data_IF_210587345449
#
_entry.id   IF_210587345449
#
_cell.length_a   1.000
_cell.length_b   1.000
_cell.length_c   1.000
_cell.angle_alpha   90.00
_cell.angle_beta   90.00
_cell.angle_gamma   90.00
#
_symmetry.space_group_name_H-M   'P 1'
#
loop_
_entity.id
_entity.type
_entity.pdbx_description
1 polymer ?
#
# COMPACT_ATOMS: atom_id res chain seq x y z
N UNK A 1 -0.39 10.02 1.83
CA UNK A 1 0.19 9.48 1.28
C UNK A 1 1.75 8.85 0.89
N UNK A 2 2.71 10.08 0.60
CA UNK A 2 3.78 10.18 0.32
C UNK A 2 4.77 8.75 1.40
N UNK A 3 4.15 9.20 2.67
CA UNK A 3 4.86 8.28 3.74
C UNK A 3 4.18 6.68 3.59
N UNK A 4 3.30 6.47 3.50
CA UNK A 4 2.64 5.57 3.02
C UNK A 4 3.49 4.47 1.97
N UNK A 5 4.07 5.59 0.82
CA UNK A 5 4.99 4.58 -0.50
C UNK A 5 6.24 4.56 0.11
N UNK A 6 6.63 5.47 1.00
CA UNK A 6 8.24 5.40 1.36
C UNK A 6 8.38 4.29 2.08
N UNK A 7 7.03 4.18 3.35
CA UNK A 7 7.53 3.36 4.58
C UNK A 7 7.45 1.48 3.95
N UNK A 8 6.44 1.87 2.96
CA UNK A 8 6.20 0.29 2.35
C UNK A 8 7.19 -0.20 1.19
N UNK A 9 7.70 1.11 0.78
CA UNK A 9 9.12 0.34 -0.18
C UNK A 9 10.28 0.28 0.84
N UNK A 10 10.59 0.76 2.10
CA UNK A 10 11.27 0.37 2.93
C UNK A 10 11.23 -0.69 3.37
N UNK A 11 10.25 -0.99 3.71
CA UNK A 11 9.96 -2.11 4.48
C UNK A 11 10.01 -3.25 2.96
N UNK A 12 10.09 -3.77 1.90
CA UNK A 12 9.90 -4.16 0.87
C UNK A 12 11.56 -3.96 0.51
N UNK A 13 12.57 -3.22 1.10
CA UNK A 13 14.00 -2.94 0.64
C UNK A 13 14.06 -2.76 -0.78
N UNK A 14 12.62 -1.49 -1.29
CA UNK A 14 12.68 -1.10 -2.65
C UNK A 14 12.81 0.39 -2.42
N UNK A 15 12.99 1.47 -3.85
CA UNK A 15 12.56 2.65 -4.15
C UNK A 15 13.82 3.52 -2.99
N UNK A 16 13.42 4.82 -2.96
CA UNK A 16 14.78 5.79 -2.86
C UNK A 16 14.43 6.40 -1.34
N UNK A 17 15.31 7.28 -0.89
CA UNK A 17 15.10 8.07 0.25
C UNK A 17 13.86 8.74 0.65
N UNK A 18 13.27 9.12 1.79
CA UNK A 18 12.38 9.83 1.86
C UNK A 18 12.09 10.86 1.02
N UNK A 19 13.61 12.27 1.15
CA UNK A 19 13.56 13.15 -0.21
C UNK A 19 12.86 12.84 -0.91
N UNK A 20 13.78 12.14 -1.48
CA UNK A 20 13.71 11.48 -3.28
C UNK A 20 11.90 10.95 -3.48
N UNK A 21 10.86 10.48 -2.46
CA UNK A 21 10.28 9.53 -2.30
C UNK A 21 9.14 10.72 -2.45
N UNK A 22 9.55 11.59 -1.25
CA UNK A 22 8.24 12.91 -1.59
C UNK A 22 8.53 13.30 -2.79
N UNK A 23 9.62 13.87 -3.51
CA UNK A 23 9.48 14.39 -4.91
C UNK A 23 8.95 14.10 -5.75
N UNK A 24 8.93 12.60 -5.85
CA UNK A 24 8.16 11.97 -7.09
C UNK A 24 6.68 11.87 -6.78
N UNK A 25 6.44 11.39 -5.66
CA UNK A 25 5.12 11.40 -5.10
C UNK A 25 4.67 12.80 -5.51
N UNK A 26 5.09 13.99 -5.53
CA UNK A 26 4.34 15.23 -5.60
C UNK A 26 4.19 15.29 -6.92
N UNK A 27 5.42 15.05 -7.43
CA UNK A 27 5.72 15.29 -9.23
C UNK A 27 4.24 14.26 -9.83
N UNK A 28 3.72 12.84 -9.32
CA UNK A 28 3.28 12.11 -10.07
C UNK A 28 1.54 12.39 -9.62
N UNK A 29 1.35 12.91 -8.51
CA UNK A 29 0.08 13.23 -7.96
C UNK A 29 -0.77 15.20 -8.42
N UNK A 30 0.61 15.78 -8.57
CA UNK A 30 0.22 16.85 -9.47
C UNK A 30 -0.17 16.75 -11.01
N UNK A 31 0.44 16.02 -11.68
CA UNK A 31 0.08 15.54 -13.05
C UNK A 31 -1.24 14.69 -13.20
N UNK A 32 -2.07 14.65 -11.71
CA UNK A 32 -3.69 13.38 -12.38
C UNK A 32 -4.37 13.57 -13.31
N UNK A 33 -4.21 14.66 -14.01
CA UNK A 33 -5.02 14.43 -15.15
C UNK A 33 -4.69 13.48 -16.09
N UNK A 34 -4.12 12.61 -16.10
CA UNK A 34 -3.70 11.78 -16.97
C UNK A 34 -3.04 10.06 -16.20
N UNK A 35 -3.97 9.46 -15.27
CA UNK A 35 -3.68 7.83 -14.81
C UNK A 35 -3.45 6.93 -16.12
N UNK A 36 -3.29 7.58 -17.05
CA UNK A 36 -3.08 6.31 -18.32
C UNK A 36 -1.46 6.46 -18.99
N UNK A 37 -1.38 7.86 -18.13
CA UNK A 37 0.29 8.19 -18.55
C UNK A 37 1.50 6.96 -18.22
N UNK A 38 1.47 6.03 -18.95
CA UNK A 38 2.46 5.05 -18.31
C UNK A 38 3.90 5.78 -18.16
N UNK A 39 4.77 5.78 -17.54
CA UNK A 39 6.01 6.33 -17.71
C UNK A 39 6.85 5.34 -18.35
N UNK A 40 6.44 5.28 -19.54
CA UNK A 40 7.50 4.26 -20.61
C UNK A 40 9.27 5.16 -20.19
N UNK A 41 9.94 3.93 -20.55
CA UNK A 41 11.38 4.35 -20.84
C UNK A 41 11.76 6.15 -20.68
N UNK A 42 12.15 6.09 -19.76
CA UNK A 42 12.88 7.92 -19.76
C UNK A 42 13.96 7.88 -20.73
N UNK A 43 13.86 9.28 -21.74
CA UNK A 43 14.88 9.71 -22.60
C UNK A 43 16.59 9.72 -21.40
N UNK A 44 17.15 9.78 -22.58
CA UNK A 44 18.81 9.81 -21.84
C UNK A 44 19.20 10.72 -21.24
N UNK A 45 18.03 12.33 -21.72
CA UNK A 45 18.62 13.26 -21.13
C UNK A 45 17.34 13.30 -19.38
N UNK A 46 16.58 12.79 -19.27
CA UNK A 46 15.65 12.35 -18.60
C UNK A 46 15.97 11.35 -17.84
N UNK A 47 17.09 10.33 -17.70
CA UNK A 47 17.56 9.35 -17.16
C UNK A 47 18.81 9.72 -16.89
N UNK A 48 19.78 10.92 -17.01
CA UNK A 48 20.76 11.84 -16.79
C UNK A 48 20.36 12.79 -15.97
N UNK A 49 19.21 13.19 -15.90
CA UNK A 49 18.00 14.73 -15.61
C UNK A 49 18.07 13.50 -13.68
N UNK A 50 17.58 12.89 -14.21
CA UNK A 50 17.46 11.30 -12.60
C UNK A 50 18.57 11.35 -11.81
N UNK A 51 19.47 10.92 -12.70
CA UNK A 51 20.61 10.67 -11.53
C UNK A 51 21.84 11.90 -11.57
N UNK A 52 21.56 13.08 -11.78
CA UNK A 52 21.73 13.92 -11.46
C UNK A 52 21.05 14.73 -9.88
N UNK A 53 19.33 14.26 -10.08
CA UNK A 53 18.84 15.12 -8.82
C UNK A 53 19.46 13.72 -7.72
N UNK A 54 19.35 12.53 -7.87
CA UNK A 54 19.97 11.49 -7.16
C UNK A 54 21.26 11.37 -6.41
N UNK A 55 22.01 12.01 -7.56
CA UNK A 55 23.64 12.42 -7.21
C UNK A 55 23.75 13.55 -6.08
N UNK A 56 23.24 14.48 -6.58
CA UNK A 56 23.23 16.12 -5.76
C UNK A 56 22.19 15.49 -3.99
N UNK A 57 21.15 14.93 -4.37
CA UNK A 57 20.56 14.47 -2.69
C UNK A 57 21.14 13.33 -1.98
N UNK A 58 21.66 12.20 -2.63
CA UNK A 58 22.66 11.24 -1.94
C UNK A 58 23.56 11.27 -2.76
N UNK A 59 24.88 12.02 -1.99
CA UNK A 59 26.24 11.66 -2.64
C UNK A 59 26.87 10.41 -2.35
N UNK A 60 26.42 9.10 -1.67
CA UNK A 60 26.52 7.90 -0.81
C UNK A 60 25.67 7.08 -1.73
N UNK A 61 24.91 7.60 -3.21
CA UNK A 61 23.99 6.63 -3.87
C UNK A 61 24.73 6.17 -4.75
N UNK A 62 25.76 6.96 -5.26
CA UNK A 62 26.44 6.69 -6.25
C UNK A 62 27.60 5.37 -6.61
N UNK A 63 27.56 4.41 -5.36
CA UNK A 63 27.82 2.93 -6.08
C UNK A 63 26.92 2.36 -6.49
N UNK A 64 25.85 2.97 -6.89
CA UNK A 64 24.74 2.03 -7.53
C UNK A 64 24.85 2.21 -9.34
N UNK A 65 24.46 1.33 -10.15
CA UNK A 65 24.15 1.29 -11.37
C UNK A 65 23.30 1.83 -12.10
N UNK A 66 23.18 2.61 -12.89
CA UNK A 66 22.15 3.27 -13.58
C UNK A 66 21.16 2.60 -14.04
N UNK A 67 21.11 1.02 -13.89
CA UNK A 67 19.97 0.20 -14.01
C UNK A 67 19.28 0.08 -12.66
N UNK A 68 19.98 0.30 -11.71
CA UNK A 68 19.13 0.36 -9.97
C UNK A 68 18.71 1.83 -10.15
N UNK A 69 19.35 2.76 -10.32
CA UNK A 69 18.99 3.81 -9.98
C UNK A 69 17.65 3.97 -10.57
N UNK A 70 17.29 3.69 -11.83
CA UNK A 70 16.13 3.86 -12.87
C UNK A 70 14.83 2.46 -11.95
N UNK A 71 15.47 1.66 -11.56
CA UNK A 71 14.67 0.91 -10.78
C UNK A 71 13.74 1.08 -9.59
N UNK A 72 14.83 1.78 -8.85
CA UNK A 72 14.37 2.34 -7.82
C UNK A 72 13.42 3.51 -7.58
N UNK A 73 14.04 4.24 -9.16
CA UNK A 73 12.55 5.28 -9.29
C UNK A 73 11.71 4.61 -9.62
N UNK A 74 10.93 3.89 -9.96
CA UNK A 74 9.98 3.33 -10.99
C UNK A 74 9.59 2.35 -9.79
N UNK A 75 10.30 2.06 -8.91
CA UNK A 75 9.17 1.43 -7.85
C UNK A 75 8.85 2.82 -6.84
N UNK A 76 9.31 3.80 -6.58
CA UNK A 76 8.81 4.81 -6.33
C UNK A 76 7.48 5.11 -7.02
N UNK A 77 7.46 5.83 -8.38
CA UNK A 77 6.64 6.37 -9.02
C UNK A 77 5.52 5.39 -9.36
N UNK A 78 5.16 4.42 -9.65
CA UNK A 78 4.51 3.35 -9.90
C UNK A 78 3.63 2.51 -8.53
N UNK A 79 4.65 3.05 -7.38
CA UNK A 79 3.28 2.76 -6.05
C UNK A 79 3.07 4.07 -5.69
N UNK A 80 3.44 5.25 -6.00
CA UNK A 80 2.24 6.19 -6.22
C UNK A 80 0.89 6.52 -7.40
N UNK A 81 1.69 5.60 -8.02
CA UNK A 81 -0.12 5.41 -9.03
C UNK A 81 -1.19 4.26 -8.67
N UNK A 82 -0.36 3.47 -8.44
CA UNK A 82 -0.97 2.19 -7.67
C UNK A 82 -1.72 2.70 -6.95
N UNK A 83 -1.14 3.55 -5.66
CA UNK A 83 -2.17 3.96 -4.91
C UNK A 83 -3.14 4.71 -5.24
N UNK A 84 -2.47 6.03 -6.29
CA UNK A 84 -3.66 6.73 -6.34
C UNK A 84 -4.81 6.01 -7.53
N UNK A 85 -4.75 4.95 -7.89
CA UNK A 85 -5.44 4.07 -9.21
C UNK A 85 -6.29 3.58 -7.97
N UNK A 86 -5.88 2.80 -6.86
CA UNK A 86 -6.78 2.09 -5.87
C UNK A 86 -7.45 3.02 -4.86
N UNK A 87 -7.38 3.73 -4.52
CA UNK A 87 -7.96 4.78 -4.06
C UNK A 87 -8.41 5.88 -4.91
N UNK A 88 -8.67 6.13 -5.90
CA UNK A 88 -9.88 6.96 -6.52
C UNK A 88 -11.26 5.58 -6.82
N UNK A 89 -10.48 4.16 -7.15
CA UNK A 89 -11.28 3.07 -7.54
C UNK A 89 -12.29 3.10 -6.42
N UNK A 90 -11.55 2.53 -5.62
CA UNK A 90 -12.18 1.68 -4.25
C UNK A 90 -12.84 2.74 -3.41
N UNK A 91 -12.30 3.94 -3.03
CA UNK A 91 -12.79 5.31 -2.14
C UNK A 91 -13.74 6.10 -3.03
N UNK A 92 -13.37 6.93 -3.99
CA UNK A 92 -13.66 7.81 -4.89
C UNK A 92 -15.12 7.24 -5.43
N UNK A 93 -14.63 6.51 -6.80
CA UNK A 93 -15.85 5.99 -7.51
C UNK A 93 -16.74 4.18 -6.46
N UNK A 94 -16.28 4.65 -5.06
CA UNK A 94 -17.16 3.28 -4.66
C UNK A 94 -16.80 1.99 -5.67
N UNK A 95 -16.58 1.85 -6.46
CA UNK A 95 -16.33 0.04 -6.45
C UNK A 95 -16.08 -0.90 -5.72
N UNK A 96 -16.14 -2.21 -5.96
CA UNK A 96 -15.96 -3.07 -4.72
C UNK A 96 -14.18 -3.31 -5.07
N UNK A 97 -13.19 -3.88 -3.82
CA UNK A 97 -12.27 -4.31 -4.23
C UNK A 97 -12.22 -5.99 -4.91
N UNK A 98 -12.49 -5.53 -6.37
CA UNK A 98 -11.98 -6.91 -6.91
C UNK A 98 -11.35 -7.28 -7.74
N UNK A 99 -11.20 -8.74 -8.03
CA UNK A 99 -10.24 -9.15 -8.32
C UNK A 99 -9.74 -9.10 -9.61
N UNK A 100 -10.36 -7.92 -10.35
CA UNK A 100 -9.85 -7.14 -11.30
C UNK A 100 -9.00 -5.90 -11.13
N UNK A 101 -9.84 -5.32 -10.35
CA UNK A 101 -9.42 -4.03 -9.83
C UNK A 101 -7.60 -4.31 -9.22
N UNK A 102 -7.71 -5.62 -7.94
CA UNK A 102 -6.66 -5.92 -7.34
C UNK A 102 -5.73 -6.38 -8.40
N UNK A 103 -5.69 -6.88 -9.37
CA UNK A 103 -4.77 -6.93 -11.18
C UNK A 103 -4.67 -5.95 -11.34
N UNK A 104 -4.88 -5.04 -12.08
CA UNK A 104 -4.82 -3.88 -12.69
C UNK A 104 -3.82 -2.88 -11.78
N UNK A 105 -3.99 -2.86 -10.27
CA UNK A 105 -3.67 -2.28 -9.71
C UNK A 105 -2.47 -2.38 -9.38
N UNK A 106 -1.94 -4.05 -9.51
CA UNK A 106 -1.06 -4.69 -9.01
C UNK A 106 0.32 -4.36 -10.44
N UNK A 107 -0.69 -4.34 -12.00
CA UNK A 107 -0.23 -4.09 -12.88
C UNK A 107 0.67 -2.84 -12.91
N UNK A 108 0.26 -1.63 -12.53
CA UNK A 108 0.44 -0.64 -12.48
C UNK A 108 1.82 -0.53 -11.25
N UNK A 109 1.68 -1.54 -10.43
CA UNK A 109 2.64 -1.15 -9.01
C UNK A 109 3.67 -1.79 -10.01
N UNK A 110 4.01 -2.73 -10.61
CA UNK A 110 5.35 -3.47 -11.51
C UNK A 110 5.77 -2.59 -13.01
N UNK A 111 4.62 -1.70 -13.22
CA UNK A 111 5.37 -1.53 -14.05
C UNK A 111 6.64 -0.91 -14.72
N UNK A 112 7.76 -1.45 -15.42
CA UNK A 112 9.17 -0.90 -15.46
C UNK A 112 9.84 -1.73 -14.30
N UNK A 113 9.79 -2.22 -12.99
CA UNK A 113 10.49 -2.63 -12.46
C UNK A 113 10.62 -4.34 -12.80
N UNK A 114 11.34 -4.79 -13.48
CA UNK A 114 12.40 -6.36 -12.97
C UNK A 114 11.91 -6.80 -11.67
N UNK A 115 11.91 -7.97 -12.28
CA UNK A 115 12.41 -8.86 -10.65
C UNK A 115 14.08 -9.46 -11.12
N UNK A 116 14.75 -8.93 -10.34
CA UNK A 116 16.23 -8.91 -10.09
C UNK A 116 16.80 -10.06 -9.00
N UNK A 117 17.18 -11.33 -9.32
CA UNK A 117 17.45 -12.23 -8.88
C UNK A 117 18.84 -12.74 -8.94
N UNK A 118 19.78 -12.95 -8.28
CA UNK A 118 21.57 -13.43 -8.42
C UNK A 118 21.35 -14.58 -9.15
N UNK A 119 21.95 -14.62 -9.92
CA UNK A 119 22.19 -15.94 -11.11
C UNK A 119 20.77 -16.65 -11.74
N UNK A 120 20.15 -15.54 -11.78
CA UNK A 120 18.90 -15.78 -12.89
C UNK A 120 18.39 -14.85 -13.56
N UNK A 121 17.98 -15.15 -15.15
CA UNK A 121 17.75 -14.25 -15.86
C UNK A 121 16.12 -13.26 -14.84
N UNK A 122 16.61 -11.78 -15.29
CA UNK A 122 15.29 -10.61 -14.96
C UNK A 122 14.49 -11.51 -15.68
N UNK A 123 13.52 -11.28 -14.92
CA UNK A 123 11.94 -11.31 -15.27
C UNK A 123 11.36 -10.12 -15.54
N UNK A 124 11.03 -9.76 -16.82
CA UNK A 124 10.54 -8.33 -16.88
C UNK A 124 8.72 -8.42 -16.54
N UNK A 125 8.22 -7.15 -16.55
CA UNK A 125 7.28 -6.49 -15.50
C UNK A 125 5.94 -7.47 -16.17
N UNK A 126 6.15 -7.12 -17.57
CA UNK A 126 5.23 -7.81 -18.40
C UNK A 126 4.77 -9.45 -18.04
N UNK A 127 5.81 -10.11 -17.64
CA UNK A 127 5.50 -11.28 -17.33
C UNK A 127 4.95 -11.55 -15.82
N UNK A 128 4.67 -10.74 -15.19
CA UNK A 128 4.11 -11.04 -13.91
C UNK A 128 3.03 -9.89 -13.10
N UNK A 129 3.35 -8.46 -13.71
CA UNK A 129 2.54 -7.97 -13.54
C UNK A 129 1.01 -7.82 -13.61
N UNK A 130 0.07 -8.14 -12.73
CA UNK A 130 -1.09 -8.65 -12.47
C UNK A 130 -1.42 -10.03 -12.90
N UNK A 131 -0.31 -10.79 -12.81
CA UNK A 131 -0.29 -12.45 -13.25
C UNK A 131 -0.50 -12.88 -11.77
N UNK A 132 -1.40 -14.15 -11.27
CA UNK A 132 -0.47 -14.60 -10.70
C UNK A 132 0.28 -15.48 -10.44
N UNK A 133 1.13 -15.70 -9.74
CA UNK A 133 2.30 -16.59 -9.67
C UNK A 133 2.31 -18.11 -10.40
N UNK A 134 2.91 -18.70 -10.86
CA UNK A 134 3.14 -20.42 -11.24
C UNK A 134 4.08 -21.04 -10.30
N UNK A 135 4.61 -20.15 -9.52
CA UNK A 135 5.92 -20.87 -8.45
C UNK A 135 5.16 -21.30 -7.34
N UNK A 136 5.19 -21.83 -6.25
CA UNK A 136 5.28 -21.63 -5.21
C UNK A 136 5.70 -20.88 -4.45
N UNK A 137 5.58 -19.65 -3.99
CA UNK A 137 5.93 -18.86 -3.37
C UNK A 137 7.21 -19.14 -2.16
N UNK A 138 7.71 -17.98 -1.44
CA UNK A 138 9.13 -18.14 -0.88
C UNK A 138 8.57 -18.97 0.38
N UNK A 139 7.68 -19.53 0.62
CA UNK A 139 7.44 -20.85 2.26
C UNK A 139 6.33 -21.77 1.25
N UNK A 140 7.20 -23.08 1.88
CA UNK A 140 5.91 -23.70 1.81
C UNK A 140 4.95 -24.12 2.12
N UNK A 141 4.39 -23.07 3.05
CA UNK A 141 2.76 -23.13 3.95
C UNK A 141 2.13 -22.65 2.89
N UNK A 142 2.96 -21.24 1.79
CA UNK A 142 1.81 -20.63 1.02
C UNK A 142 0.92 -21.71 -0.19
N UNK A 143 -0.21 -21.49 -0.20
CA UNK A 143 -1.12 -22.37 -1.24
C UNK A 143 -0.44 -22.80 -2.30
N UNK A 144 -0.53 -23.62 -3.26
CA UNK A 144 -0.28 -24.07 -4.43
C UNK A 144 -0.82 -22.97 -5.64
N UNK A 145 0.06 -22.50 -6.28
CA UNK A 145 -0.50 -21.84 -7.60
C UNK A 145 -2.04 -21.91 -8.02
N UNK A 146 -2.11 -23.43 -8.12
CA UNK A 146 -3.44 -23.55 -8.57
C UNK A 146 -4.50 -23.30 -7.97
N UNK A 147 -4.59 -22.96 -7.10
CA UNK A 147 -6.14 -22.44 -5.85
C UNK A 147 -5.66 -21.23 -5.65
N UNK A 148 -4.53 -20.06 -6.13
CA UNK A 148 -5.03 -19.03 -5.69
C UNK A 148 -5.77 -18.24 -6.19
N UNK A 149 -6.39 -18.64 -7.69
CA UNK A 149 -7.15 -17.84 -8.42
C UNK A 149 -8.58 -18.15 -7.38
N UNK A 150 -8.82 -19.46 -6.96
CA UNK A 150 -10.19 -19.78 -6.03
C UNK A 150 -10.04 -18.87 -4.90
N UNK A 151 -8.66 -19.22 -4.01
CA UNK A 151 -9.08 -17.81 -2.72
C UNK A 151 -9.01 -16.48 -2.74
N UNK A 152 -8.72 -15.72 -3.91
CA UNK A 152 -8.52 -15.11 -4.48
C UNK A 152 -10.20 -13.92 -4.84
N UNK A 153 -10.58 -14.64 -5.74
CA UNK A 153 -12.21 -15.06 -5.85
C UNK A 153 -12.75 -15.01 -4.59
N UNK A 154 -12.59 -16.02 -3.80
CA UNK A 154 -13.27 -16.28 -2.05
C UNK A 154 -13.23 -14.81 -1.12
N UNK A 155 -11.65 -14.44 -1.85
CA UNK A 155 -11.14 -13.16 -0.42
C UNK A 155 -12.41 -11.53 -1.38
N UNK A 156 -12.41 -11.42 -2.17
CA UNK A 156 -12.89 -10.85 -3.43
C UNK A 156 -14.73 -10.32 -2.73
N UNK A 157 -14.91 -11.31 -2.92
CA UNK A 157 -16.47 -11.92 -2.33
C UNK A 157 -16.97 -11.53 -1.19
N UNK A 158 -16.25 -12.53 -0.63
CA UNK A 158 -16.61 -12.18 1.32
C UNK A 158 -16.15 -10.85 1.62
N UNK A 159 -15.24 -10.18 0.87
CA UNK A 159 -15.02 -8.48 1.81
C UNK A 159 -16.41 -7.80 0.82
N UNK A 160 -16.96 -7.97 -0.17
CA UNK A 160 -17.83 -7.25 -0.77
C UNK A 160 -19.18 -7.62 0.04
N UNK A 161 -19.38 -8.68 0.35
CA UNK A 161 -20.42 -9.19 0.97
C UNK A 161 -21.21 -8.43 2.68
N UNK A 162 -19.26 -9.00 3.07
CA UNK A 162 -19.21 -8.06 4.57
C UNK A 162 -19.16 -6.67 4.48
N UNK A 163 -18.48 -6.41 3.52
CA UNK A 163 -18.93 -4.26 3.45
C UNK A 163 -20.56 -3.98 2.95
N UNK A 164 -21.08 -4.84 2.58
CA UNK A 164 -22.21 -4.27 2.06
C UNK A 164 -23.40 -5.20 3.06
N UNK A 165 -23.31 -5.78 3.82
CA UNK A 165 -23.95 -6.26 5.06
C UNK A 165 -23.71 -5.21 6.43
N UNK A 166 -22.29 -4.38 6.23
CA UNK A 166 -22.22 -3.68 7.30
C UNK A 166 -23.18 -2.13 7.32
N UNK A 167 -22.24 -1.87 6.01
CA UNK A 167 -23.35 -0.85 5.02
C UNK A 167 -24.30 -0.67 6.00
N UNK A 168 -25.47 -1.76 5.35
CA UNK A 168 -26.74 -1.78 5.51
C UNK A 168 -27.10 -2.08 7.19
N UNK A 169 -26.23 -2.24 7.56
CA UNK A 169 -26.02 -2.20 9.54
C UNK A 169 -26.33 -0.79 9.91
N UNK A 170 -25.93 -0.04 9.16
CA UNK A 170 -25.31 1.28 9.73
C UNK A 170 -23.77 1.57 10.37
N UNK A 171 -22.87 0.36 10.58
CA UNK A 171 -21.81 0.66 11.09
C UNK A 171 -20.78 -0.47 10.30
N UNK A 172 -19.91 0.21 10.23
CA UNK A 172 -18.31 -0.63 9.57
C UNK A 172 -17.19 -0.29 10.61
N UNK A 173 -17.06 -1.69 11.27
CA UNK A 173 -15.25 -1.14 11.52
C UNK A 173 -14.30 -1.75 10.83
N UNK A 174 -13.92 -0.49 10.49
CA UNK A 174 -12.67 -0.53 9.43
C UNK A 174 -11.23 -0.98 9.88
N UNK A 175 -11.04 -0.97 11.22
CA UNK A 175 -9.85 -1.69 11.19
C UNK A 175 -9.74 -2.86 11.17
N UNK A 176 -10.60 -3.43 11.81
CA UNK A 176 -11.15 -5.12 11.69
C UNK A 176 -11.48 -5.52 10.24
N UNK A 177 -11.53 -4.53 9.41
CA UNK A 177 -12.28 -5.32 8.02
C UNK A 177 -10.88 -5.15 7.31
N UNK A 178 -10.02 -4.13 7.50
CA UNK A 178 -8.64 -3.67 6.94
C UNK A 178 -7.94 -4.57 7.12
N UNK A 179 -7.59 -5.17 8.48
CA UNK A 179 -6.73 -5.86 9.04
C UNK A 179 -6.44 -7.43 8.02
N UNK A 180 -7.96 -7.57 8.97
CA UNK A 180 -8.78 -9.15 8.17
C UNK A 180 -7.78 -9.33 6.88
N UNK A 181 -8.88 -8.46 5.92
CA UNK A 181 -8.56 -9.06 4.54
C UNK A 181 -7.21 -8.54 3.80
N UNK A 182 -6.52 -7.69 4.60
CA UNK A 182 -4.77 -7.51 4.31
C UNK A 182 -3.94 -8.73 4.59
N UNK A 183 -4.02 -9.22 6.15
CA UNK A 183 -3.44 -10.47 6.53
C UNK A 183 -3.95 -11.73 5.60
N UNK A 184 -5.17 -11.78 5.01
CA UNK A 184 -5.50 -13.17 4.40
C UNK A 184 -5.08 -13.01 2.82
N UNK A 185 -4.97 -11.63 2.46
CA UNK A 185 -4.09 -11.60 1.01
C UNK A 185 -2.98 -12.04 0.87
N UNK A 186 -2.43 -11.86 2.16
CA UNK A 186 -0.65 -11.87 2.40
C UNK A 186 -0.36 -13.43 2.49
N UNK A 187 -1.58 -14.35 3.48
CA UNK A 187 -1.61 -15.52 3.59
C UNK A 187 -1.67 -16.28 2.07
N UNK A 188 -2.31 -16.04 1.26
CA UNK A 188 -2.22 -15.93 -0.35
C UNK A 188 -0.98 -16.42 -0.72
N UNK A 189 -0.97 -14.87 -0.73
CA UNK A 189 0.34 -14.61 -2.13
C UNK A 189 0.33 -14.85 -3.48
N UNK A 190 -0.29 -14.11 -3.75
CA UNK A 190 -1.07 -13.96 -5.05
C UNK A 190 -0.29 -14.20 -6.48
N UNK A 191 0.67 -12.98 -6.12
CA UNK A 191 1.78 -12.95 -6.80
C UNK A 191 3.23 -13.21 -6.50
N UNK A 192 4.25 -12.84 -7.72
CA UNK A 192 5.47 -13.09 -7.97
C UNK A 192 6.00 -12.08 -6.86
N UNK A 193 5.88 -11.32 -7.04
CA UNK A 193 6.42 -9.86 -6.36
C UNK A 193 5.50 -9.26 -5.87
N UNK A 194 5.77 -8.11 -5.12
CA UNK A 194 4.54 -7.24 -4.66
C UNK A 194 3.64 -6.94 -3.81
N UNK A 195 3.30 -8.24 -3.23
CA UNK A 195 2.32 -8.93 -2.64
C UNK A 195 2.32 -7.96 -1.33
N UNK A 196 3.54 -7.63 -0.32
CA UNK A 196 3.66 -6.87 0.52
C UNK A 196 3.09 -4.91 0.49
N UNK A 197 3.38 -4.65 -0.83
CA UNK A 197 2.81 -3.19 -0.85
C UNK A 197 1.53 -3.39 -1.18
N UNK A 198 1.39 -4.04 -2.15
CA UNK A 198 -0.07 -4.80 -2.33
C UNK A 198 -0.96 -4.74 -1.08
N UNK A 199 -0.79 -5.66 -0.11
CA UNK A 199 -1.27 -5.65 1.31
C UNK A 199 -1.31 -4.29 1.81
N UNK A 200 -0.51 -3.74 2.41
CA UNK A 200 -0.08 -2.41 2.72
C UNK A 200 -1.80 -0.88 1.84
N UNK A 201 -1.68 -1.38 0.68
CA UNK A 201 -2.30 -0.93 -0.12
C UNK A 201 -3.58 -0.79 0.40
N UNK A 202 -4.21 -2.11 -0.29
CA UNK A 202 -5.35 -3.03 0.39
C UNK A 202 -5.83 -2.77 1.49
N UNK A 203 -4.88 -2.39 2.66
CA UNK A 203 -5.37 -2.28 4.22
C UNK A 203 -5.67 -0.78 3.99
N UNK A 204 -4.65 0.03 3.57
CA UNK A 204 -5.09 1.58 3.80
C UNK A 204 -6.22 2.20 2.48
N UNK A 205 -6.79 1.89 1.76
CA UNK A 205 -7.88 1.51 0.96
C UNK A 205 -9.38 1.38 1.95
N UNK A 206 -9.38 0.38 2.40
CA UNK A 206 -10.62 0.17 3.73
C UNK A 206 -9.96 1.09 4.83
N UNK A 207 -9.01 1.73 4.81
CA UNK A 207 -9.10 2.40 5.98
C UNK A 207 -9.11 3.86 5.63
N UNK A 208 -9.29 4.10 3.84
CA UNK A 208 -9.63 5.43 3.94
C UNK A 208 -10.64 6.03 3.31
N UNK A 209 -11.36 4.87 2.98
CA UNK A 209 -12.87 4.94 2.58
C UNK A 209 -13.56 5.15 4.02
N UNK A 210 -13.25 4.45 4.61
CA UNK A 210 -13.99 4.91 6.04
C UNK A 210 -13.42 5.74 7.16
N UNK A 211 -12.72 5.81 7.23
CA UNK A 211 -11.64 7.21 8.05
C UNK A 211 -11.30 8.33 7.88
N UNK A 212 -10.59 7.83 6.59
CA UNK A 212 -10.31 9.28 5.66
C UNK A 212 -9.10 9.60 5.69
N UNK A 213 -8.03 8.37 6.34
CA UNK A 213 -6.86 8.70 6.77
C UNK A 213 -5.91 7.46 6.15
N UNK A 214 -4.42 7.76 6.05
CA UNK A 214 -3.46 6.52 5.56
C UNK A 214 -2.57 6.43 6.51
N UNK A 215 -2.62 5.12 6.67
CA UNK A 215 -1.26 4.41 8.10
C UNK A 215 -0.20 4.24 7.35
N UNK A 216 0.75 4.64 7.95
CA UNK A 216 1.78 3.78 7.65
C UNK A 216 2.59 3.67 8.78
N UNK A 217 3.66 2.47 8.80
CA UNK A 217 4.10 1.73 9.37
C UNK A 217 5.97 1.64 9.49
N UNK A 218 6.44 1.77 10.73
CA UNK A 218 8.08 1.48 10.50
C UNK A 218 8.48 2.81 10.56
N UNK A 219 8.42 3.76 11.52
CA UNK A 219 8.95 5.22 11.97
C UNK A 219 9.69 4.98 13.28
N UNK A 220 9.24 4.21 13.96
CA UNK A 220 10.47 4.00 15.16
C UNK A 220 11.32 2.54 15.02
N UNK A 221 12.65 2.84 15.85
CA UNK A 221 13.73 2.41 16.09
C UNK A 221 13.56 0.90 16.59
N UNK A 222 13.95 -0.14 16.11
CA UNK A 222 13.27 -1.58 16.73
C UNK A 222 12.00 -2.41 16.13
N UNK A 223 11.01 -1.35 15.12
CA UNK A 223 9.68 -1.85 15.13
C UNK A 223 10.36 -2.73 14.13
N UNK A 224 10.50 -4.06 14.06
CA UNK A 224 10.33 -4.83 12.92
C UNK A 224 9.45 -4.66 11.85
N UNK A 225 9.76 -4.43 10.33
CA UNK A 225 9.51 -3.98 9.13
C UNK A 225 7.82 -4.26 9.01
N UNK A 226 6.68 -3.73 8.81
CA UNK A 226 5.68 -4.10 9.16
C UNK A 226 5.11 -5.30 8.36
N UNK A 227 5.64 -5.67 7.20
CA UNK A 227 5.83 -6.99 6.55
C UNK A 227 6.25 -8.18 7.39
N UNK A 228 7.20 -8.25 7.88
CA UNK A 228 7.68 -9.12 9.06
C UNK A 228 6.65 -9.45 10.10
N UNK A 229 5.75 -8.49 10.74
CA UNK A 229 4.67 -8.66 11.46
C UNK A 229 3.62 -8.85 11.06
N UNK A 230 2.92 -8.79 9.82
CA UNK A 230 2.38 -9.18 9.17
C UNK A 230 2.38 -10.88 8.75
N UNK A 231 3.81 -11.15 8.17
CA UNK A 231 4.01 -12.69 8.01
C UNK A 231 4.22 -13.35 9.23
N UNK A 232 4.58 -12.47 10.40
CA UNK A 232 4.30 -13.31 11.57
C UNK A 232 2.66 -13.84 12.50
N UNK A 233 1.72 -12.39 11.86
CA UNK A 233 0.71 -12.65 12.91
C UNK A 233 -0.30 -13.87 11.55
N UNK A 234 -0.20 -13.47 10.64
CA UNK A 234 -1.03 -13.93 9.64
C UNK A 234 -0.66 -15.37 9.71
N UNK A 235 0.68 -16.09 9.93
CA UNK A 235 0.79 -17.36 10.69
C UNK A 235 0.25 -17.85 12.08
N UNK A 236 -0.30 -17.11 12.95
CA UNK A 236 -0.80 -17.02 13.79
C UNK A 236 -2.66 -16.68 14.17
N UNK A 237 -3.13 -16.92 12.74
CA UNK A 237 -4.38 -17.05 12.30
C UNK A 237 -5.44 -15.59 12.61
N UNK A 238 -6.46 -15.71 13.57
CA UNK A 238 -7.22 -14.79 14.03
C UNK A 238 -7.09 -13.91 15.26
N UNK A 239 -5.88 -14.66 15.76
CA UNK A 239 -5.26 -14.07 17.08
C UNK A 239 -4.27 -12.88 16.56
N UNK A 240 -3.45 -13.26 15.50
CA UNK A 240 -2.55 -12.14 14.57
C UNK A 240 -3.71 -11.10 13.96
N UNK A 241 -4.77 -11.08 13.73
CA UNK A 241 -5.56 -10.29 12.93
C UNK A 241 -6.05 -9.55 14.12
N UNK A 242 -6.69 -9.80 15.00
CA UNK A 242 -6.89 -8.99 16.36
C UNK A 242 -5.73 -8.26 16.74
N UNK A 243 -4.36 -9.00 17.19
CA UNK A 243 -2.82 -7.87 17.60
C UNK A 243 -3.08 -6.91 16.14
N UNK A 244 -2.88 -7.38 14.85
CA UNK A 244 -2.42 -6.11 14.16
C UNK A 244 -3.44 -5.16 13.94
N UNK A 245 -5.02 -5.30 14.32
CA UNK A 245 -5.76 -4.25 14.51
C UNK A 245 -5.84 -3.52 15.57
N UNK A 246 -5.71 -4.13 16.76
CA UNK A 246 -5.19 -2.99 17.71
C UNK A 246 -4.27 -2.23 17.07
N UNK A 247 -2.91 -2.60 16.81
CA UNK A 247 -1.83 -1.83 16.14
C UNK A 247 -2.06 -0.90 15.28
N UNK A 248 -2.24 -1.32 14.38
CA UNK A 248 -3.00 -0.54 13.45
C UNK A 248 -4.47 0.42 13.54
N UNK A 249 -5.41 0.41 14.75
CA UNK A 249 -5.68 1.39 15.31
C UNK A 249 -5.12 2.12 16.28
N UNK A 250 -4.12 1.73 16.85
CA UNK A 250 -3.13 2.62 17.94
C UNK A 250 -2.39 3.68 16.84
N UNK A 251 -1.91 3.20 15.60
CA UNK A 251 -1.36 4.31 14.92
C UNK A 251 -2.15 5.25 14.29
N UNK A 252 -3.78 4.82 14.10
CA UNK A 252 -4.37 5.65 13.36
C UNK A 252 -5.16 6.94 14.48
N UNK A 253 -5.05 6.28 15.55
CA UNK A 253 -5.29 7.63 16.80
C UNK A 253 -3.97 8.82 16.85
N UNK A 254 -2.60 7.90 16.86
CA UNK A 254 -1.68 8.57 16.89
C UNK A 254 -1.61 9.62 15.67
N UNK A 255 -1.89 9.77 14.29
CA UNK A 255 -1.79 9.80 12.85
C UNK A 255 -2.84 11.20 13.20
N UNK A 256 -4.57 10.59 13.36
CA UNK A 256 -5.56 12.00 13.96
C UNK A 256 -4.97 12.96 14.98
N UNK A 257 -4.54 12.52 16.38
CA UNK A 257 -3.96 13.41 17.15
C UNK A 257 -2.99 14.59 16.35
N UNK A 258 -1.52 14.25 15.92
CA UNK A 258 -0.86 15.05 15.08
C UNK A 258 -1.81 15.74 14.05
N UNK A 259 -2.72 15.20 13.16
CA UNK A 259 -3.48 16.08 12.39
C UNK A 259 -4.20 17.42 12.87
N UNK A 260 -4.60 16.92 14.66
CA UNK A 260 -5.37 17.70 15.01
C UNK A 260 -4.58 18.70 15.50
N UNK A 261 -3.23 18.66 15.76
CA UNK A 261 -2.11 19.75 16.26
C UNK A 261 -1.79 20.47 15.20
N UNK A 262 -1.45 19.40 14.14
CA UNK A 262 -1.35 20.60 12.74
C UNK A 262 -2.29 21.68 12.68
N UNK A 263 -3.51 21.38 12.59
CA UNK A 263 -4.71 22.10 12.50
C UNK A 263 -5.40 23.03 13.49
N UNK A 264 -4.92 22.99 14.81
CA UNK A 264 -4.99 23.91 15.86
C UNK A 264 -4.39 25.21 15.88
N UNK A 265 -2.90 24.61 15.17
CA UNK A 265 -1.66 25.35 15.30
C UNK A 265 -1.67 26.76 13.85
N UNK A 266 -2.72 26.34 13.08
CA UNK A 266 -3.51 27.32 11.67
C UNK A 266 -5.16 27.71 12.29
N UNK A 267 -5.43 28.59 12.94
CA UNK A 267 -5.88 29.84 13.73
C UNK A 267 -7.75 29.04 13.32
N UNK A 268 -8.76 28.98 14.44
CA UNK A 268 -9.64 29.27 14.08
C UNK A 268 -10.49 28.99 13.20
N UNK A 269 -10.47 27.48 12.63
CA UNK A 269 -11.61 26.87 11.61
C UNK A 269 -12.36 26.07 12.36
N UNK A 270 -13.77 25.85 12.57
CA UNK A 270 -14.46 25.12 13.38
C UNK A 270 -14.48 23.73 12.58
N UNK A 271 -13.78 22.96 13.37
CA UNK A 271 -13.86 21.54 12.81
C UNK A 271 -15.66 20.41 13.02
N UNK A 272 -15.96 20.38 12.60
CA UNK A 272 -17.04 19.54 12.77
C UNK A 272 -16.54 17.78 13.27
N UNK A 273 -17.08 17.47 13.97
CA UNK A 273 -16.63 16.75 15.28
C UNK A 273 -16.53 14.98 13.95
N UNK A 274 -15.18 14.44 13.86
CA UNK A 274 -15.83 13.11 13.27
C UNK A 274 -16.09 12.11 14.45
N UNK A 275 -17.31 11.70 13.84
CA UNK A 275 -18.06 10.58 15.11
C UNK A 275 -17.78 9.78 14.48
N UNK A 276 -17.44 8.93 14.99
CA UNK A 276 -16.62 7.41 15.12
C UNK A 276 -17.91 6.28 15.66
N UNK A 277 -19.28 5.58 15.00
CA UNK A 277 -19.50 4.94 15.66
C UNK A 277 -19.34 3.24 15.81
N UNK A 278 -19.83 3.41 16.45
CA UNK A 278 -19.28 1.82 17.21
C UNK A 278 -20.73 1.00 17.88
N UNK A 279 -20.47 -0.25 17.82
CA UNK A 279 -21.61 -0.93 18.30
C UNK A 279 -22.09 -0.98 19.21
N UNK A 280 -21.64 0.06 20.52
CA UNK A 280 -22.06 0.03 21.54
C UNK A 280 -22.22 1.82 21.54
N UNK A 281 -22.82 2.37 20.70
CA UNK A 281 -23.41 4.01 20.18
C UNK A 281 -22.41 4.83 19.44
N UNK A 282 -23.07 6.07 19.35
CA UNK A 282 -22.29 6.96 18.62
C UNK A 282 -20.98 7.42 19.65
N UNK A 283 -19.37 6.94 19.48
CA UNK A 283 -18.65 7.50 20.25
C UNK A 283 -17.93 8.84 19.75
N UNK A 284 -18.24 9.82 20.44
CA UNK A 284 -17.78 11.34 20.03
C UNK A 284 -16.06 10.89 20.42
N UNK A 285 -15.62 11.05 19.23
CA UNK A 285 -14.05 10.77 19.69
C UNK A 285 -14.08 11.91 19.34
N UNK A 286 -13.49 12.85 20.57
CA UNK A 286 -13.15 13.87 21.13
C UNK A 286 -14.40 14.66 21.52
N UNK A 287 -14.08 14.87 23.14
CA UNK A 287 -14.76 15.73 24.03
C UNK A 287 -13.15 16.71 24.00
N UNK A 288 -13.19 17.52 22.87
CA UNK A 288 -12.45 18.89 22.91
C UNK A 288 -11.11 19.10 23.48
#
# INVERSE_FOLDING_TARGET
>A
MAAAVFTSNTVARAGLNWELTQALCRKVWADSDDTSRVITTLSDEAIKGVLMELSQLQPSIMPMSVADALRARNEVVQHAKAYQHILHEFVVNKKDLSEELIKETHCILTLGVPIVEEGRMDIPPEAYGGIYRTVIGRNINYPVPEVVPAHMQYLCEELKREISAAEQGGWVDPFSLATRYALEFVSIIPFEDGNGRMCCMILNAIVCRYVGILVHFGDGEGEWSGYAEMNLHSDLGMTGAEEYALLLLQRSVSHLKALKKKLKGKGDSKLAAVTIKTREGDVVALDV
#
